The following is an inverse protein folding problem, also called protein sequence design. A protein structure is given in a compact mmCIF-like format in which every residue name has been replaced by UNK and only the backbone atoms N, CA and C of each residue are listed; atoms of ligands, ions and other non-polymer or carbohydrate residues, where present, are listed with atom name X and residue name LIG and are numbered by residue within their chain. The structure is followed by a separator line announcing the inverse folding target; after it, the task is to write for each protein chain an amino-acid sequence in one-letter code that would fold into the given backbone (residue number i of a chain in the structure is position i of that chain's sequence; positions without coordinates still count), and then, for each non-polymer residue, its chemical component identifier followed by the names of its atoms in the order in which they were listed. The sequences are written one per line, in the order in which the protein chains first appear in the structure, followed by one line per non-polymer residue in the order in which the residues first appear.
data_IF_138652227331
#
_entry.id   IF_138652227331
#
_cell.length_a   1.000
_cell.length_b   1.000
_cell.length_c   1.000
_cell.angle_alpha   90.00
_cell.angle_beta   90.00
_cell.angle_gamma   90.00
#
_symmetry.space_group_name_H-M   'P 1'
#
loop_
_entity.id
_entity.type
_entity.pdbx_description
1 polymer ?
#
# COMPACT_ATOMS: atom_id res chain seq x y z
N UNK A 1 15.70 3.03 -10.01
CA UNK A 1 14.14 2.53 -9.29
C UNK A 1 13.93 3.95 -8.47
N UNK A 2 12.31 4.18 -8.75
CA UNK A 2 11.69 5.01 -7.94
C UNK A 2 10.88 4.53 -6.93
N UNK A 3 10.64 5.59 -5.71
CA UNK A 3 9.90 5.27 -4.66
C UNK A 3 8.40 5.76 -4.66
N UNK A 4 7.88 5.02 -3.84
CA UNK A 4 6.70 4.72 -4.17
C UNK A 4 6.13 5.05 -2.36
N UNK A 5 5.30 5.75 -2.26
CA UNK A 5 4.63 5.57 -0.82
C UNK A 5 3.03 4.77 -1.41
N UNK A 6 3.28 3.77 -0.27
CA UNK A 6 1.61 3.05 -0.42
C UNK A 6 0.54 3.92 0.25
N UNK A 7 -0.51 4.33 -0.85
CA UNK A 7 -1.65 5.54 -0.06
C UNK A 7 -3.01 4.17 0.56
N UNK A 8 -2.92 3.15 -0.27
CA UNK A 8 -3.88 1.74 0.58
C UNK A 8 -3.22 0.95 0.52
N UNK A 9 -3.78 -0.40 1.08
CA UNK A 9 -3.07 -1.99 1.53
C UNK A 9 -3.79 -2.47 0.26
N UNK A 10 -2.27 -2.43 0.02
CA UNK A 10 -2.47 -3.66 -1.58
C UNK A 10 -1.70 -5.22 -1.07
N UNK A 11 -2.07 -6.33 -1.34
CA UNK A 11 -1.42 -7.45 -1.37
C UNK A 11 -1.07 -7.81 -3.35
N UNK A 12 0.47 -7.92 -3.76
CA UNK A 12 1.27 -7.97 -4.32
C UNK A 12 0.73 -9.27 -5.10
N UNK A 13 0.06 -9.61 -5.98
CA UNK A 13 -0.09 -11.14 -6.53
C UNK A 13 1.27 -11.82 -6.35
N UNK A 14 2.28 -11.04 -7.40
CA UNK A 14 3.64 -11.81 -7.83
C UNK A 14 4.35 -12.58 -6.15
N UNK A 15 4.75 -11.43 -5.35
CA UNK A 15 5.46 -12.09 -4.17
C UNK A 15 4.99 -12.20 -3.45
N UNK A 16 3.19 -12.11 -2.95
CA UNK A 16 2.81 -12.52 -2.25
C UNK A 16 2.52 -11.71 -0.68
N UNK A 17 3.48 -10.40 -1.01
CA UNK A 17 3.56 -9.59 0.09
C UNK A 17 2.29 -8.30 0.15
N UNK A 18 2.10 -7.99 1.10
CA UNK A 18 1.39 -7.27 1.80
C UNK A 18 1.99 -5.77 1.77
N UNK A 19 1.55 -4.92 1.29
CA UNK A 19 2.27 -3.78 1.79
C UNK A 19 0.81 -2.59 2.52
N UNK A 20 1.36 -2.08 3.18
CA UNK A 20 0.90 -1.09 4.39
C UNK A 20 0.59 0.38 3.95
N UNK A 21 -0.30 0.77 4.05
CA UNK A 21 -0.29 2.65 3.99
C UNK A 21 0.52 2.93 5.09
N UNK A 22 1.28 4.03 3.89
CA UNK A 22 2.67 4.38 4.94
C UNK A 22 4.43 4.14 4.34
N UNK A 23 4.22 2.49 3.78
CA UNK A 23 5.22 1.83 3.74
C UNK A 23 5.90 2.19 2.11
N UNK A 24 7.22 3.04 2.35
CA UNK A 24 7.95 3.59 1.14
C UNK A 24 8.12 2.29 0.46
N UNK A 25 8.22 2.03 -1.00
CA UNK A 25 8.16 1.04 -1.78
C UNK A 25 9.13 1.35 -3.03
N UNK A 26 10.09 0.50 -2.97
CA UNK A 26 11.06 1.41 -4.06
C UNK A 26 10.88 0.24 -5.51
N UNK A 27 10.25 0.98 -6.29
CA UNK A 27 9.77 0.05 -7.72
C UNK A 27 10.41 1.17 -9.20
N UNK A 28 10.20 0.04 -10.12
CA UNK A 28 10.06 0.85 -11.37
C UNK A 28 9.06 1.29 -11.75
N UNK A 29 9.18 2.55 -12.87
CA UNK A 29 8.12 3.15 -13.14
C UNK A 29 7.08 2.01 -14.03
N UNK A 30 7.21 0.99 -14.41
CA UNK A 30 6.84 -0.18 -14.96
C UNK A 30 5.89 -0.83 -14.34
N UNK A 31 6.40 -1.24 -13.26
CA UNK A 31 5.77 -1.77 -12.44
C UNK A 31 4.42 -0.91 -11.80
N UNK A 32 5.07 0.19 -10.98
CA UNK A 32 3.87 1.15 -10.75
C UNK A 32 2.73 1.33 -11.79
N UNK A 33 2.96 2.06 -12.82
CA UNK A 33 1.99 1.61 -13.89
C UNK A 33 0.78 0.15 -13.52
N UNK A 34 1.73 -1.07 -13.86
CA UNK A 34 1.19 -2.38 -13.80
C UNK A 34 0.28 -1.89 -12.82
N UNK A 35 0.93 -1.83 -11.22
CA UNK A 35 -0.21 -1.87 -10.11
C UNK A 35 -1.53 -0.76 -10.21
N UNK A 36 -0.70 0.62 -10.50
CA UNK A 36 -2.44 1.13 -11.19
C UNK A 36 -3.04 0.53 -12.27
N UNK A 37 -2.69 0.11 -12.79
CA UNK A 37 -3.48 -0.71 -14.08
C UNK A 37 -4.49 -1.46 -13.32
N UNK A 38 -3.58 -2.67 -12.77
CA UNK A 38 -4.32 -3.95 -11.71
C UNK A 38 -5.53 -3.35 -11.39
N UNK A 39 -5.01 -2.07 -10.16
CA UNK A 39 -6.00 -2.19 -9.09
C UNK A 39 -6.92 -0.39 -9.63
N UNK A 40 -7.05 -0.30 -10.95
CA UNK A 40 -8.28 0.77 -11.16
C UNK A 40 -9.35 0.03 -10.93
N UNK A 41 -9.48 -1.22 -10.98
CA UNK A 41 -10.84 -1.84 -11.25
C UNK A 41 -11.17 -1.28 -9.24
N UNK A 42 -10.60 -1.63 -8.72
CA UNK A 42 -10.75 -1.33 -7.39
C UNK A 42 -10.71 0.18 -6.48
N UNK A 43 -10.78 1.06 -7.78
CA UNK A 43 -10.68 2.54 -7.12
C UNK A 43 -9.84 3.37 -7.30
N UNK A 44 -8.24 2.76 -7.61
CA UNK A 44 -6.94 3.20 -7.45
C UNK A 44 -6.36 3.81 -6.75
N UNK A 45 -5.32 4.33 -7.18
CA UNK A 45 -4.58 5.39 -6.60
C UNK A 45 -3.70 4.49 -4.87
N UNK A 46 -3.31 3.44 -4.82
CA UNK A 46 -2.59 2.52 -4.35
C UNK A 46 -0.95 2.91 -3.70
N UNK A 47 -0.57 3.64 -4.79
CA UNK A 47 0.70 4.35 -4.47
C UNK A 47 0.68 5.65 -5.42
N UNK A 48 1.62 6.33 -4.55
CA UNK A 48 1.87 7.56 -5.02
C UNK A 48 3.36 8.08 -4.92
N UNK A 49 4.07 8.62 -6.09
CA UNK A 49 5.81 8.80 -6.30
C UNK A 49 5.99 9.64 -5.41
N UNK A 50 6.91 9.05 -4.21
CA UNK A 50 7.48 10.37 -2.96
C UNK A 50 8.47 10.91 -3.95
N UNK A 51 8.87 11.86 -4.00
CA UNK A 51 10.46 12.88 -4.42
C UNK A 51 10.62 12.94 -2.89
N UNK A 52 12.17 12.53 -2.83
CA UNK A 52 13.03 11.84 -1.36
C UNK A 52 13.23 13.85 -0.69
N UNK A 53 11.98 14.48 -0.65
CA UNK A 53 12.22 15.34 0.72
C UNK A 53 10.93 15.69 1.26
N UNK A 54 10.10 14.81 1.77
CA UNK A 54 9.62 15.09 3.24
C UNK A 54 9.64 13.83 3.82
N UNK A 55 9.67 14.07 5.31
CA UNK A 55 9.39 13.01 6.70
C UNK A 55 8.20 12.66 6.74
N UNK A 56 7.40 11.18 6.16
CA UNK A 56 6.49 10.89 6.20
C UNK A 56 5.68 10.87 8.12
N UNK A 57 5.25 12.51 8.31
CA UNK A 57 4.52 11.79 9.34
C UNK A 57 3.36 11.43 9.03
N UNK A 58 2.92 10.20 10.05
CA UNK A 58 1.36 9.69 10.73
C UNK A 58 0.21 9.75 9.85
N UNK A 59 0.01 8.43 9.40
CA UNK A 59 -1.30 8.18 10.24
C UNK A 59 -1.65 6.55 10.49
N UNK A 60 -1.17 6.69 11.97
CA UNK A 60 -1.91 5.03 12.52
C UNK A 60 -3.74 5.58 12.13
N UNK A 61 -4.00 4.76 11.86
CA UNK A 61 -5.70 4.60 12.23
C UNK A 61 -5.81 3.42 12.06
N UNK A 62 -6.14 2.41 12.96
CA UNK A 62 -7.08 2.24 13.72
C UNK A 62 -8.40 0.97 13.27
N UNK A 63 -8.30 0.47 13.96
CA UNK A 63 -9.61 -0.86 13.72
C UNK A 63 -9.78 -1.57 12.74
N UNK A 64 -9.46 -2.73 12.80
CA UNK A 64 -9.92 -3.90 12.38
C UNK A 64 -10.15 -5.28 14.03
N UNK A 65 -11.30 -4.53 14.21
CA UNK A 65 -12.13 -5.39 15.75
C UNK A 65 -12.87 -6.40 14.51
N UNK A 66 -12.22 -7.66 14.46
CA UNK A 66 -13.72 -9.06 14.44
C UNK A 66 -12.99 -10.16 14.90
N UNK A 67 -13.24 -9.69 16.40
CA UNK A 67 -13.95 -10.94 16.95
C UNK A 67 -13.18 -12.38 17.04
N UNK A 68 -12.37 -12.02 17.43
CA UNK A 68 -12.00 -13.60 18.92
C UNK A 68 -13.15 -13.45 19.78
N UNK A 69 -14.21 -14.35 19.98
CA UNK A 69 -15.08 -15.01 20.96
C UNK A 69 -15.41 -16.03 20.99
N UNK A 70 -14.33 -16.77 21.37
CA UNK A 70 -14.52 -18.28 22.32
C UNK A 70 -15.44 -17.92 23.59
N UNK A 71 -16.29 -18.90 23.75
CA UNK A 71 -17.37 -19.35 25.13
C UNK A 71 -18.18 -20.75 24.87
N UNK A 72 -17.19 -21.62 25.03
CA UNK A 72 -17.75 -22.24 26.69
C UNK A 72 -18.64 -22.77 26.56
#
# INVERSE_FOLDING_TARGET
MAKYEVAKEFKDAYTKKTYQVGEVIELTKQRAKEIDDNLVAFGGGYIHQVKSSAPIEKVQKDEQPKKASKKK
#
